data_IF_886988314094
#
_entry.id   IF_886988314094
#
_cell.length_a   1.000
_cell.length_b   1.000
_cell.length_c   1.000
_cell.angle_alpha   90.00
_cell.angle_beta   90.00
_cell.angle_gamma   90.00
#
_symmetry.space_group_name_H-M   'P 1'
#
loop_
_entity.id
_entity.type
_entity.pdbx_description
1 polymer ?
#
# COMPACT_ATOMS: atom_id res chain seq x y z
N UNK A 1 -5.32 32.05 -2.75
CA UNK A 1 -4.32 31.13 -3.04
C UNK A 1 -3.09 31.63 -2.63
N UNK A 2 -2.45 30.66 -2.27
CA UNK A 2 -0.97 31.27 -2.21
C UNK A 2 0.17 30.61 -3.35
N UNK A 3 -0.37 31.05 -4.52
CA UNK A 3 0.50 30.32 -5.76
C UNK A 3 1.90 30.69 -5.83
N UNK A 4 3.03 30.06 -5.59
CA UNK A 4 4.09 30.32 -6.62
C UNK A 4 4.57 29.47 -7.97
N UNK A 5 4.40 30.02 -8.62
CA UNK A 5 4.98 29.26 -9.87
C UNK A 5 6.11 30.25 -10.23
N UNK A 6 7.03 28.80 -9.86
CA UNK A 6 8.75 28.56 -10.25
C UNK A 6 8.82 28.48 -11.73
N UNK A 7 9.02 29.42 -12.53
CA UNK A 7 9.04 29.36 -14.05
C UNK A 7 10.83 29.12 -14.39
N UNK A 8 10.98 28.08 -15.15
CA UNK A 8 12.24 27.82 -15.33
C UNK A 8 12.69 26.39 -15.98
N UNK A 9 13.11 26.37 -16.89
CA UNK A 9 13.81 25.21 -17.24
C UNK A 9 14.93 24.05 -16.41
N UNK A 10 15.01 24.49 -14.92
CA UNK A 10 15.42 23.56 -14.26
C UNK A 10 14.82 24.00 -12.85
N UNK A 11 15.34 22.65 -12.60
CA UNK A 11 15.00 22.67 -10.75
C UNK A 11 15.34 23.75 -9.94
N UNK A 12 15.01 23.95 -8.93
CA UNK A 12 15.59 25.31 -8.19
C UNK A 12 17.02 24.23 -7.41
N UNK A 13 16.29 23.16 -6.96
CA UNK A 13 16.95 22.34 -5.91
C UNK A 13 17.24 23.06 -4.14
N UNK A 14 18.39 23.32 -3.78
CA UNK A 14 18.20 24.17 -2.67
C UNK A 14 17.94 25.17 -2.67
N UNK A 15 18.20 25.91 -3.97
CA UNK A 15 17.34 27.40 -3.91
C UNK A 15 16.17 27.28 -3.68
N UNK A 16 15.18 26.45 -3.64
CA UNK A 16 14.00 26.95 -3.68
C UNK A 16 13.71 27.36 -2.41
N UNK A 17 14.05 27.44 -1.02
CA UNK A 17 14.17 28.11 0.05
C UNK A 17 14.08 29.66 -0.56
N UNK A 18 14.32 30.15 -1.14
CA UNK A 18 14.60 31.50 -1.66
C UNK A 18 13.32 32.20 -2.36
N UNK A 19 12.12 31.18 -2.96
CA UNK A 19 11.11 31.27 -3.28
C UNK A 19 10.01 31.23 -2.62
N UNK A 20 10.57 30.21 -1.01
CA UNK A 20 9.96 29.92 -0.10
C UNK A 20 9.53 31.27 0.93
N UNK A 21 10.37 32.19 0.74
CA UNK A 21 10.53 33.13 1.83
C UNK A 21 9.56 34.14 1.80
N UNK A 22 8.71 34.49 0.69
CA UNK A 22 7.53 35.08 0.96
C UNK A 22 6.49 34.52 1.53
N UNK A 23 6.06 32.96 1.79
CA UNK A 23 5.45 31.97 2.27
C UNK A 23 5.48 31.75 3.81
N UNK A 24 6.81 31.35 3.71
CA UNK A 24 6.96 31.87 5.42
C UNK A 24 6.65 33.17 6.32
N UNK A 25 7.05 33.86 5.34
CA UNK A 25 6.99 35.49 6.20
C UNK A 25 5.14 35.33 6.25
N UNK A 26 4.56 35.14 5.61
CA UNK A 26 3.08 35.01 5.81
C UNK A 26 2.71 34.15 6.33
N UNK A 27 3.42 32.87 6.86
CA UNK A 27 2.89 31.76 7.78
C UNK A 27 3.36 32.25 8.94
N UNK A 28 4.00 33.06 9.23
CA UNK A 28 4.76 33.59 10.69
C UNK A 28 3.64 34.71 10.91
N UNK A 29 3.18 35.17 9.97
CA UNK A 29 2.24 36.52 10.15
C UNK A 29 0.46 35.96 10.61
N UNK A 30 0.45 35.04 9.82
CA UNK A 30 -0.95 34.16 9.99
C UNK A 30 -0.46 33.22 11.64
N UNK A 31 0.57 33.15 12.02
CA UNK A 31 0.50 32.04 13.12
C UNK A 31 0.09 33.02 14.56
N UNK A 32 0.57 34.33 14.45
CA UNK A 32 0.37 35.60 15.20
C UNK A 32 -0.75 35.64 15.36
N UNK A 33 -1.74 35.75 14.10
CA UNK A 33 -3.00 36.00 13.87
C UNK A 33 -3.06 37.07 13.01
N UNK A 34 -4.53 37.84 11.94
CA UNK A 34 -4.37 38.96 10.93
C UNK A 34 -6.19 38.75 11.27
N UNK A 35 -6.12 39.93 11.55
CA UNK A 35 -8.04 39.97 11.54
C UNK A 35 -8.44 40.28 9.90
N UNK A 36 -9.24 39.36 9.81
CA UNK A 36 -9.74 39.43 8.50
C UNK A 36 -11.52 39.46 9.09
N UNK A 37 -12.12 40.46 7.92
CA UNK A 37 -13.36 40.54 7.71
C UNK A 37 -14.27 38.77 6.79
N UNK A 38 -15.27 38.50 7.96
CA UNK A 38 -16.34 37.62 7.07
C UNK A 38 -17.14 37.80 6.70
N UNK A 39 -17.65 37.68 5.18
CA UNK A 39 -19.02 38.73 4.33
C UNK A 39 -20.56 37.97 4.95
N UNK A 40 -20.02 36.39 5.08
CA UNK A 40 -21.24 35.58 5.94
C UNK A 40 -21.29 36.16 6.92
N UNK A 41 -20.22 36.00 8.33
CA UNK A 41 -20.94 36.55 9.10
C UNK A 41 -21.20 38.23 9.68
N UNK A 42 -20.75 38.53 8.45
CA UNK A 42 -20.49 40.43 8.75
C UNK A 42 -19.56 40.88 9.98
N UNK A 43 -18.54 40.01 10.35
CA UNK A 43 -18.06 40.31 11.50
C UNK A 43 -16.58 39.73 11.35
N UNK A 44 -15.71 40.94 12.03
CA UNK A 44 -14.16 40.43 12.06
C UNK A 44 -13.78 39.52 12.24
N UNK A 45 -12.63 38.32 12.57
CA UNK A 45 -12.07 37.52 13.17
C UNK A 45 -10.97 37.24 12.97
N UNK A 46 -10.48 36.73 14.15
CA UNK A 46 -9.00 36.39 14.08
C UNK A 46 -8.57 35.06 13.61
N UNK A 47 -8.05 35.36 11.89
CA UNK A 47 -8.01 34.36 11.31
C UNK A 47 -6.34 33.92 11.70
N UNK A 48 -6.20 32.74 11.85
CA UNK A 48 -5.17 32.00 12.19
C UNK A 48 -4.60 30.76 11.40
N UNK A 49 -3.35 30.36 10.80
CA UNK A 49 -3.26 29.29 9.46
C UNK A 49 -1.75 28.65 10.57
N UNK A 50 -1.92 27.33 10.20
CA UNK A 50 -0.51 26.38 10.44
C UNK A 50 -0.65 25.64 8.93
N UNK A 51 1.18 25.21 8.89
CA UNK A 51 1.45 24.68 8.07
C UNK A 51 1.52 23.06 8.60
N UNK A 52 1.09 22.32 8.31
CA UNK A 52 1.20 20.83 9.09
C UNK A 52 2.24 19.59 8.19
N UNK A 53 2.00 19.86 7.37
CA UNK A 53 2.76 19.44 6.67
C UNK A 53 3.10 19.70 5.15
N UNK A 54 4.36 18.62 4.53
CA UNK A 54 4.12 18.74 2.57
C UNK A 54 4.62 17.66 1.98
N UNK A 55 3.41 17.68 0.87
CA UNK A 55 3.21 16.39 0.43
C UNK A 55 3.80 16.55 -0.86
N UNK A 56 5.37 15.61 -0.99
CA UNK A 56 5.92 15.78 -2.52
C UNK A 56 6.28 14.60 -3.03
N UNK A 57 6.99 14.55 -4.03
CA UNK A 57 7.75 13.38 -4.88
C UNK A 57 9.50 13.13 -4.05
N UNK A 58 9.53 12.79 -4.00
CA UNK A 58 11.16 12.10 -3.42
C UNK A 58 12.07 13.32 -4.23
N UNK A 59 12.30 13.52 -5.17
CA UNK A 59 13.04 14.83 -5.11
C UNK A 59 12.88 15.51 -4.60
N UNK A 60 11.79 16.35 -4.77
CA UNK A 60 11.01 17.61 -4.29
C UNK A 60 11.08 17.46 -2.39
N UNK A 61 10.90 16.21 -1.63
CA UNK A 61 11.24 15.78 -0.49
C UNK A 61 12.55 16.67 0.10
N UNK A 62 14.10 16.03 -0.74
CA UNK A 62 14.85 16.33 -0.37
C UNK A 62 14.81 17.63 -0.28
N UNK A 63 14.99 18.11 -1.05
CA UNK A 63 15.19 20.00 -1.14
C UNK A 63 14.73 20.42 -0.47
N UNK A 64 13.04 20.29 -0.14
CA UNK A 64 12.80 21.08 1.02
C UNK A 64 13.08 20.86 2.26
N UNK A 65 13.09 19.36 2.76
CA UNK A 65 13.62 18.64 3.84
C UNK A 65 15.37 19.38 4.16
N UNK A 66 15.94 19.98 3.13
CA UNK A 66 17.77 19.82 3.06
C UNK A 66 18.20 18.55 2.86
N UNK A 67 17.62 17.74 2.80
CA UNK A 67 18.78 16.60 2.44
C UNK A 67 18.92 15.50 1.54
N UNK A 68 20.35 14.78 1.58
CA UNK A 68 20.66 14.03 0.22
C UNK A 68 19.76 13.17 -0.02
N UNK A 69 19.77 13.34 -1.46
CA UNK A 69 18.97 12.13 -2.53
C UNK A 69 19.95 11.50 -2.75
N UNK A 70 21.03 11.31 -2.71
CA UNK A 70 22.00 10.04 -3.49
C UNK A 70 22.74 9.86 -2.69
N UNK A 71 23.30 8.77 -2.61
CA UNK A 71 24.67 8.02 -2.19
C UNK A 71 23.69 7.10 -0.97
N UNK A 72 25.00 7.06 -0.14
CA UNK A 72 25.03 5.53 1.04
C UNK A 72 23.75 6.29 2.04
N UNK A 73 23.32 7.56 2.24
CA UNK A 73 22.26 7.86 3.16
C UNK A 73 21.46 8.52 3.08
N UNK A 74 20.42 8.22 2.19
CA UNK A 74 19.43 8.42 1.66
C UNK A 74 17.80 8.82 2.07
N UNK A 75 17.68 7.75 2.99
CA UNK A 75 16.57 7.87 3.54
C UNK A 75 16.39 8.99 4.72
N UNK A 76 14.91 9.81 4.49
CA UNK A 76 14.96 10.39 5.40
C UNK A 76 15.31 9.77 6.72
N UNK A 77 14.31 8.80 6.94
CA UNK A 77 14.07 8.32 8.37
C UNK A 77 15.08 7.86 8.96
N UNK A 78 15.95 6.63 7.94
CA UNK A 78 16.73 6.29 8.64
C UNK A 78 18.00 6.69 8.58
N UNK A 79 18.30 8.20 8.22
CA UNK A 79 19.59 9.27 8.11
C UNK A 79 20.91 8.44 8.14
N UNK A 80 22.04 8.46 8.94
CA UNK A 80 23.15 8.16 9.16
C UNK A 80 22.87 6.54 9.22
N UNK A 81 21.90 6.25 9.84
CA UNK A 81 21.84 4.77 10.07
C UNK A 81 20.53 3.40 8.78
N UNK A 82 21.12 4.40 7.51
CA UNK A 82 20.27 4.21 6.27
C UNK A 82 21.43 2.91 6.37
N UNK A 83 20.99 1.81 5.66
CA UNK A 83 21.66 0.60 5.22
C UNK A 83 21.85 0.83 4.12
N UNK A 84 22.87 0.92 3.18
CA UNK A 84 23.14 1.04 1.98
C UNK A 84 24.08 -0.77 1.63
N UNK A 85 24.17 -0.89 0.36
CA UNK A 85 25.06 -1.82 -0.07
C UNK A 85 25.52 -1.60 -1.43
N UNK A 86 26.87 -1.26 -1.93
CA UNK A 86 27.34 -1.57 -3.13
C UNK A 86 27.25 -2.63 -4.25
N UNK A 87 26.15 -2.97 -5.22
CA UNK A 87 26.96 -4.26 -5.68
C UNK A 87 28.05 -4.00 -6.61
N UNK A 88 29.37 -4.51 -6.66
CA UNK A 88 30.62 -4.35 -7.35
C UNK A 88 30.09 -4.51 -8.82
N UNK A 89 29.65 -5.82 -9.19
CA UNK A 89 29.44 -6.00 -10.58
C UNK A 89 28.75 -5.22 -11.46
N UNK A 90 27.37 -4.75 -10.49
CA UNK A 90 26.27 -4.05 -11.16
C UNK A 90 26.64 -2.65 -10.91
N UNK A 91 27.88 -2.18 -10.47
CA UNK A 91 27.97 -0.88 -10.03
C UNK A 91 26.69 -0.20 -9.94
N UNK A 92 25.97 -0.88 -8.63
CA UNK A 92 24.95 -0.07 -8.32
C UNK A 92 24.93 -0.19 -6.80
N UNK A 93 23.87 1.24 -6.33
CA UNK A 93 23.66 1.15 -4.39
C UNK A 93 22.20 0.69 -4.72
N UNK A 94 22.22 -0.52 -3.61
CA UNK A 94 20.75 -1.13 -3.52
C UNK A 94 20.68 -0.37 -1.42
N UNK A 95 19.11 -0.11 -1.05
CA UNK A 95 19.42 -0.15 0.21
C UNK A 95 18.39 -1.05 0.89
N UNK A 96 18.89 -1.66 1.83
CA UNK A 96 18.61 -3.27 2.49
C UNK A 96 17.80 -2.35 3.79
N UNK A 97 17.88 -3.76 4.63
CA UNK A 97 17.62 -3.65 6.08
C UNK A 97 16.07 -3.16 6.30
N UNK A 98 14.91 -3.23 5.38
CA UNK A 98 13.74 -3.00 5.13
C UNK A 98 13.10 -4.04 6.46
N UNK A 99 13.59 -4.94 6.58
CA UNK A 99 13.43 -5.94 7.65
C UNK A 99 13.14 -5.40 9.45
N UNK A 100 14.31 -4.35 9.55
CA UNK A 100 14.00 -3.77 10.66
C UNK A 100 12.24 -3.01 10.66
N UNK A 101 11.52 -2.60 10.12
CA UNK A 101 10.36 -1.65 10.37
C UNK A 101 9.78 -3.03 10.67
N UNK A 102 9.71 -3.98 10.49
CA UNK A 102 8.66 -5.48 11.27
C UNK A 102 8.86 -5.64 12.41
N UNK A 103 7.71 -6.04 12.93
CA UNK A 103 8.13 -6.35 14.73
C UNK A 103 8.91 -7.17 14.89
N UNK A 104 9.62 -7.26 15.82
CA UNK A 104 10.83 -8.21 16.55
C UNK A 104 10.63 -9.32 16.54
N UNK A 105 8.62 -10.00 16.70
CA UNK A 105 8.54 -11.05 16.72
C UNK A 105 8.49 -11.56 15.30
N UNK A 106 8.32 -10.85 14.15
CA UNK A 106 8.21 -11.56 12.52
C UNK A 106 8.86 -12.28 12.27
N UNK A 107 8.25 -13.59 11.07
CA UNK A 107 9.14 -14.53 10.78
C UNK A 107 10.53 -14.12 9.86
N UNK A 108 10.09 -13.04 8.91
CA UNK A 108 10.94 -12.47 8.36
C UNK A 108 12.40 -11.76 8.86
N UNK A 109 12.42 -11.66 9.55
CA UNK A 109 13.71 -11.35 10.48
C UNK A 109 14.65 -12.38 10.42
N UNK A 110 13.89 -13.89 10.87
CA UNK A 110 15.02 -14.99 11.06
C UNK A 110 15.36 -15.36 9.99
N UNK A 111 14.58 -15.68 8.80
CA UNK A 111 14.56 -15.94 7.18
C UNK A 111 15.85 -15.52 6.42
N UNK A 112 16.77 -15.89 7.12
CA UNK A 112 18.20 -15.90 6.57
C UNK A 112 18.60 -15.86 4.82
N UNK A 113 17.97 -17.24 4.26
CA UNK A 113 17.96 -17.57 3.07
C UNK A 113 17.08 -16.85 2.09
N UNK A 114 16.61 -16.19 2.58
CA UNK A 114 15.29 -15.65 0.96
C UNK A 114 15.71 -14.06 1.30
N UNK A 115 16.74 -13.74 2.09
CA UNK A 115 17.04 -12.34 2.33
C UNK A 115 18.74 -12.05 2.17
N UNK A 116 19.09 -11.27 3.12
CA UNK A 116 20.91 -11.01 2.92
C UNK A 116 21.79 -11.75 3.35
N UNK A 117 20.95 -13.31 4.00
CA UNK A 117 21.96 -14.33 4.45
C UNK A 117 21.92 -14.03 6.06
N UNK A 118 21.64 -12.97 6.45
CA UNK A 118 21.56 -12.44 8.18
C UNK A 118 20.17 -12.43 8.75
N UNK A 119 20.59 -12.38 10.19
CA UNK A 119 19.08 -12.50 11.06
C UNK A 119 18.83 -11.14 11.08
N UNK A 120 17.88 -10.35 11.31
CA UNK A 120 17.41 -9.14 11.57
C UNK A 120 17.23 -8.66 13.07
N UNK A 121 17.90 -8.51 13.96
CA UNK A 121 17.56 -7.95 15.40
C UNK A 121 17.34 -6.86 15.13
N UNK A 122 18.20 -5.76 14.39
CA UNK A 122 17.97 -4.19 14.95
C UNK A 122 16.96 -4.03 14.89
N UNK A 123 16.82 -2.74 15.49
CA UNK A 123 15.61 -2.04 16.17
C UNK A 123 15.32 -1.16 14.66
N UNK A 124 14.39 -0.69 14.79
CA UNK A 124 13.94 0.73 13.83
C UNK A 124 14.81 1.38 14.35
N UNK A 125 15.35 2.11 12.92
CA UNK A 125 16.25 3.58 13.56
C UNK A 125 14.77 4.41 13.88
N UNK A 126 15.49 5.19 14.92
CA UNK A 126 14.37 6.44 15.20
C UNK A 126 14.62 7.50 14.38
N UNK A 127 13.44 8.06 14.11
CA UNK A 127 13.05 9.18 13.62
C UNK A 127 13.63 10.11 14.42
N UNK A 128 14.39 11.39 13.31
CA UNK A 128 14.91 12.55 14.49
C UNK A 128 13.69 13.26 14.53
N UNK A 129 13.70 13.17 15.79
CA UNK A 129 13.12 14.35 16.21
C UNK A 129 13.65 16.22 15.68
N UNK A 130 12.34 17.08 15.46
CA UNK A 130 12.27 18.26 14.67
C UNK A 130 13.54 19.16 15.56
N UNK A 131 12.95 19.24 17.27
CA UNK A 131 14.17 19.66 17.83
C UNK A 131 15.54 19.34 18.19
N UNK A 132 15.77 17.92 17.36
CA UNK A 132 17.26 17.33 17.48
C UNK A 132 17.58 17.74 15.98
N UNK A 133 17.06 17.90 15.32
CA UNK A 133 17.49 18.26 14.00
C UNK A 133 17.93 19.66 13.83
N UNK A 134 16.76 20.68 14.52
CA UNK A 134 16.96 22.10 14.81
C UNK A 134 18.15 22.43 15.11
N UNK A 135 18.80 21.76 16.37
CA UNK A 135 20.03 22.01 17.36
C UNK A 135 20.99 21.70 16.33
N UNK A 136 20.88 20.16 15.29
CA UNK A 136 21.95 19.98 15.00
C UNK A 136 22.80 20.79 13.83
N UNK A 137 21.45 21.59 13.40
CA UNK A 137 21.62 22.41 11.92
C UNK A 137 21.59 23.99 12.63
N UNK A 138 21.60 24.51 13.73
CA UNK A 138 21.51 25.60 14.36
C UNK A 138 22.82 27.05 13.49
N UNK A 139 23.35 26.28 13.77
CA UNK A 139 25.05 26.56 13.08
C UNK A 139 25.44 26.46 11.66
N UNK A 140 24.20 25.85 10.96
CA UNK A 140 24.52 25.36 9.32
C UNK A 140 24.16 26.66 8.86
N UNK A 141 25.27 27.17 7.99
CA UNK A 141 25.41 28.60 7.19
C UNK A 141 24.96 28.66 5.63
N UNK A 142 23.51 28.24 5.31
CA UNK A 142 22.95 28.02 3.79
C UNK A 142 23.69 28.83 2.97
N UNK A 143 23.94 28.74 2.13
CA UNK A 143 25.02 29.47 0.48
C UNK A 143 23.74 29.27 -0.78
N UNK A 144 22.74 30.18 -1.31
CA UNK A 144 22.06 29.55 -1.99
C UNK A 144 22.50 30.55 -3.74
N UNK A 145 22.14 29.93 -4.68
CA UNK A 145 23.04 30.17 -6.06
C UNK A 145 23.93 29.93 -6.11
N UNK A 146 24.45 30.74 -7.33
CA UNK A 146 25.99 30.12 -8.08
C UNK A 146 27.41 30.53 -7.54
N UNK A 147 27.54 29.82 -5.97
CA UNK A 147 28.71 30.06 -5.25
C UNK A 147 30.10 29.19 -5.86
N UNK A 148 31.30 30.23 -5.12
CA UNK A 148 32.48 29.42 -5.77
C UNK A 148 33.10 28.04 -5.25
N UNK A 149 32.96 27.06 -6.05
CA UNK A 149 32.96 25.72 -5.93
C UNK A 149 34.02 25.45 -4.71
N UNK A 150 34.96 25.85 -4.03
CA UNK A 150 35.46 25.76 -3.02
C UNK A 150 34.95 25.39 -1.96
N UNK A 151 33.83 27.22 -1.94
CA UNK A 151 33.21 26.91 -0.42
C UNK A 151 32.24 25.88 -0.09
N UNK A 152 31.63 24.81 -1.50
CA UNK A 152 30.69 23.92 -1.41
C UNK A 152 31.90 22.19 -0.98
N UNK A 153 32.64 22.57 -1.91
CA UNK A 153 33.63 21.65 -0.66
C UNK A 153 33.75 21.49 0.64
N UNK A 154 33.81 22.54 1.36
CA UNK A 154 33.62 23.31 2.51
C UNK A 154 32.83 22.21 3.51
N UNK A 155 31.29 22.30 2.77
CA UNK A 155 30.32 22.09 3.50
C UNK A 155 30.29 20.61 3.13
N UNK A 156 31.36 19.92 2.25
CA UNK A 156 30.89 18.59 2.53
C UNK A 156 31.83 17.73 3.93
N UNK A 157 32.83 18.55 4.60
CA UNK A 157 32.93 18.43 5.87
C UNK A 157 32.15 18.26 6.83
N UNK A 158 30.69 18.47 7.11
CA UNK A 158 29.35 18.16 7.74
C UNK A 158 29.32 16.83 6.95
N UNK A 159 30.07 16.27 7.83
CA UNK A 159 29.95 14.25 7.29
C UNK A 159 28.02 14.28 7.81
N UNK A 160 27.30 14.33 6.79
CA UNK A 160 26.02 14.09 7.17
C UNK A 160 24.93 13.57 6.00
N UNK A 161 23.70 13.68 6.70
CA UNK A 161 22.57 13.47 5.51
C UNK A 161 22.45 14.63 4.99
N UNK A 162 22.40 16.03 5.67
CA UNK A 162 21.93 17.40 5.25
C UNK A 162 23.26 18.36 4.54
N UNK A 163 22.10 19.10 3.61
CA UNK A 163 22.89 19.95 2.30
C UNK A 163 22.62 21.34 2.98
N UNK A 164 21.50 21.75 3.64
CA UNK A 164 21.14 22.77 4.29
C UNK A 164 20.18 22.87 5.71
N UNK A 165 19.86 23.82 6.07
CA UNK A 165 18.80 24.00 6.83
C UNK A 165 17.72 24.42 6.73
N UNK A 166 16.63 24.11 6.78
CA UNK A 166 15.37 24.05 6.25
C UNK A 166 15.09 25.14 6.09
N UNK A 167 14.52 26.17 5.23
CA UNK A 167 13.64 27.66 5.65
C UNK A 167 12.28 27.14 6.87
N UNK A 168 11.53 26.06 6.61
CA UNK A 168 10.50 25.85 7.50
C UNK A 168 11.03 25.84 9.08
N UNK A 169 12.09 25.42 9.13
CA UNK A 169 12.89 25.87 10.85
C UNK A 169 12.56 27.08 11.45
N UNK A 170 12.28 28.32 10.49
CA UNK A 170 12.45 29.55 10.53
C UNK A 170 10.49 29.50 11.45
N UNK A 171 9.63 28.67 11.53
CA UNK A 171 8.16 28.21 11.61
C UNK A 171 8.63 28.17 13.05
N UNK A 172 7.73 28.59 14.12
CA UNK A 172 7.96 28.45 15.70
C UNK A 172 7.77 27.56 16.34
N UNK A 173 6.56 26.72 15.32
CA UNK A 173 6.28 25.67 15.46
C UNK A 173 6.81 23.97 14.69
N UNK A 174 7.56 24.20 13.73
CA UNK A 174 8.26 23.49 12.66
C UNK A 174 8.63 22.34 13.32
N UNK A 175 9.67 22.45 14.71
CA UNK A 175 10.36 21.93 15.36
C UNK A 175 9.62 21.03 16.40
N UNK A 176 7.68 21.00 16.09
CA UNK A 176 7.48 20.22 17.33
C UNK A 176 6.71 19.59 16.05
N UNK A 177 6.73 19.32 15.41
CA UNK A 177 5.68 18.68 14.36
C UNK A 177 6.58 17.13 13.77
N UNK A 178 6.02 15.95 14.37
CA UNK A 178 6.10 14.71 14.59
C UNK A 178 6.69 14.86 12.73
N UNK A 179 5.42 14.96 11.99
CA UNK A 179 5.72 14.50 10.45
C UNK A 179 5.60 15.97 9.82
N UNK A 180 6.61 16.12 8.99
CA UNK A 180 6.95 17.74 8.34
C UNK A 180 7.11 17.39 7.12
N UNK A 181 7.56 16.57 5.99
CA UNK A 181 7.37 16.44 5.13
C UNK A 181 7.05 14.82 4.65
N UNK A 182 5.92 14.46 3.82
CA UNK A 182 5.45 13.02 3.19
C UNK A 182 5.83 13.10 1.76
N UNK A 183 5.68 11.84 1.57
CA UNK A 183 5.88 11.58 -0.08
C UNK A 183 4.39 10.99 -0.73
N UNK A 184 4.46 11.69 -1.67
CA UNK A 184 3.43 11.90 -2.72
C UNK A 184 3.05 10.44 -3.19
N UNK A 185 2.07 9.67 -2.88
CA UNK A 185 2.16 8.39 -3.12
C UNK A 185 1.36 8.34 -4.77
N UNK A 186 0.74 9.00 -5.25
CA UNK A 186 0.18 8.89 -6.64
C UNK A 186 1.34 9.11 -7.89
N UNK A 187 2.27 10.27 -7.20
CA UNK A 187 3.65 10.10 -8.16
C UNK A 187 4.34 9.01 -8.39
N UNK A 188 4.36 7.70 -6.75
CA UNK A 188 5.37 6.75 -6.70
C UNK A 188 4.49 5.72 -7.50
N UNK A 189 3.05 5.84 -7.70
CA UNK A 189 2.42 4.78 -8.21
C UNK A 189 2.22 4.70 -9.85
N UNK A 190 1.87 6.25 -10.03
CA UNK A 190 2.21 6.24 -11.50
C UNK A 190 3.35 5.51 -12.57
N UNK A 191 4.38 5.69 -11.14
CA UNK A 191 5.88 5.09 -12.22
C UNK A 191 5.70 3.57 -11.96
N UNK A 192 4.91 2.91 -11.36
CA UNK A 192 4.23 1.83 -11.53
C UNK A 192 3.66 0.84 -12.08
N UNK A 193 2.48 1.50 -12.24
CA UNK A 193 1.53 1.02 -13.36
C UNK A 193 1.93 1.38 -14.88
N UNK A 194 2.75 2.95 -15.08
CA UNK A 194 3.33 2.54 -16.02
C UNK A 194 4.48 1.66 -17.06
N UNK A 195 4.88 0.78 -15.30
CA UNK A 195 5.88 0.39 -15.97
C UNK A 195 5.20 -1.53 -16.11
N UNK A 196 4.57 -1.71 -15.51
CA UNK A 196 3.20 -2.85 -15.68
C UNK A 196 2.33 -2.98 -16.95
N UNK A 197 1.77 -1.93 -17.30
CA UNK A 197 1.07 -1.70 -18.62
C UNK A 197 2.28 -1.79 -19.73
N UNK A 198 3.70 -1.63 -19.65
CA UNK A 198 4.23 -1.51 -20.70
C UNK A 198 5.03 -3.04 -21.21
N UNK A 199 5.12 -3.69 -20.17
CA UNK A 199 5.74 -4.81 -19.91
C UNK A 199 4.42 -6.18 -21.34
N UNK A 200 3.49 -5.57 -21.46
CA UNK A 200 2.37 -6.22 -22.05
C UNK A 200 1.76 -6.41 -23.73
N UNK A 201 2.60 -5.22 -24.47
CA UNK A 201 2.35 -5.22 -25.63
C UNK A 201 3.74 -5.40 -26.63
N UNK A 202 5.13 -5.74 -26.62
CA UNK A 202 5.17 -6.31 -28.10
C UNK A 202 6.33 -7.70 -27.68
N UNK A 203 5.96 -8.77 -29.00
CA UNK A 203 6.95 -10.13 -28.39
C UNK A 203 8.37 -10.06 -29.23
N UNK A 204 9.11 -8.75 -29.48
CA UNK A 204 10.18 -8.57 -29.99
C UNK A 204 11.03 -7.32 -30.03
N UNK A 205 12.24 -7.31 -29.34
CA UNK A 205 12.67 -6.66 -28.30
C UNK A 205 13.15 -5.27 -29.46
N UNK A 206 13.14 -5.57 -30.71
CA UNK A 206 14.18 -4.58 -31.62
C UNK A 206 12.67 -4.01 -32.27
N UNK A 207 11.44 -4.09 -31.95
CA UNK A 207 10.51 -3.20 -32.61
C UNK A 207 9.83 -2.54 -31.82
N UNK A 208 10.31 -2.52 -30.18
CA UNK A 208 9.16 -1.93 -28.88
C UNK A 208 9.72 -0.61 -29.65
N UNK A 209 8.70 0.20 -28.64
CA UNK A 209 8.86 1.67 -28.79
C UNK A 209 9.93 1.94 -27.98
N UNK A 210 10.50 1.39 -26.77
CA UNK A 210 11.55 1.65 -25.85
C UNK A 210 12.59 1.89 -27.34
N UNK A 211 13.45 0.86 -27.95
CA UNK A 211 14.04 0.82 -28.91
C UNK A 211 14.41 2.14 -29.79
N UNK A 212 13.19 2.62 -30.17
CA UNK A 212 13.13 3.78 -30.92
C UNK A 212 13.24 5.32 -29.88
N UNK A 213 12.95 4.94 -28.73
CA UNK A 213 12.58 6.44 -27.78
C UNK A 213 14.35 6.51 -27.28
N UNK A 214 15.14 5.52 -27.21
CA UNK A 214 16.71 4.79 -26.70
C UNK A 214 17.35 5.52 -27.46
N UNK A 215 17.56 5.71 -28.51
CA UNK A 215 18.76 5.96 -30.03
C UNK A 215 19.97 5.11 -29.49
N UNK A 216 20.85 4.76 -30.73
CA UNK A 216 21.68 3.74 -30.90
C UNK A 216 22.45 3.68 -29.61
N UNK A 217 22.57 4.40 -28.91
CA UNK A 217 23.78 4.64 -27.22
C UNK A 217 22.86 4.19 -26.13
N UNK A 218 23.51 2.76 -25.77
CA UNK A 218 23.91 1.99 -24.94
C UNK A 218 23.51 2.32 -23.40
N UNK A 219 22.49 1.97 -23.08
CA UNK A 219 22.26 1.44 -21.75
C UNK A 219 21.69 2.35 -20.78
N UNK A 220 20.54 2.92 -20.99
CA UNK A 220 19.63 3.45 -19.52
C UNK A 220 18.61 3.75 -19.77
N UNK A 221 17.20 2.90 -19.23
CA UNK A 221 16.16 3.39 -18.92
C UNK A 221 15.65 4.46 -17.93
N UNK A 222 15.38 5.51 -19.01
CA UNK A 222 14.46 6.48 -18.09
C UNK A 222 13.18 6.28 -17.71
N UNK A 223 12.40 6.15 -16.74
CA UNK A 223 11.05 6.03 -16.19
C UNK A 223 11.17 5.01 -15.05
N UNK A 224 12.16 3.39 -15.15
CA UNK A 224 12.17 2.80 -14.01
C UNK A 224 13.09 3.29 -12.44
N UNK A 225 13.18 4.65 -12.87
CA UNK A 225 14.36 4.72 -11.83
C UNK A 225 15.56 4.14 -11.77
N UNK A 226 16.43 4.60 -11.04
CA UNK A 226 18.12 4.10 -11.46
C UNK A 226 18.94 2.72 -11.71
N UNK A 227 18.23 1.65 -11.89
CA UNK A 227 18.55 0.53 -11.32
C UNK A 227 18.24 -0.48 -12.98
N UNK A 228 17.04 -0.29 -13.87
CA UNK A 228 16.21 -1.08 -15.07
C UNK A 228 17.09 -1.60 -15.77
N UNK A 229 17.71 -2.79 -16.35
CA UNK A 229 18.56 -2.51 -17.32
C UNK A 229 17.65 -3.20 -18.56
N UNK A 230 17.90 -3.15 -19.68
CA UNK A 230 17.24 -4.20 -20.68
C UNK A 230 17.09 -5.86 -20.29
N UNK A 231 18.14 -6.58 -20.33
CA UNK A 231 18.69 -7.74 -19.64
C UNK A 231 17.65 -8.24 -18.65
N UNK A 232 17.52 -7.44 -17.11
CA UNK A 232 16.81 -7.59 -15.90
C UNK A 232 15.62 -7.56 -16.84
N UNK A 233 15.13 -6.55 -16.97
CA UNK A 233 13.11 -6.61 -17.86
C UNK A 233 13.30 -8.08 -18.61
N UNK A 234 14.32 -8.55 -19.13
CA UNK A 234 13.90 -9.78 -20.28
C UNK A 234 13.66 -10.73 -19.55
N UNK A 235 14.76 -10.57 -18.28
CA UNK A 235 14.13 -11.76 -17.23
C UNK A 235 13.27 -11.88 -16.61
N UNK A 236 12.71 -10.49 -16.27
CA UNK A 236 11.32 -10.63 -15.48
C UNK A 236 9.91 -11.05 -16.36
N UNK A 237 10.03 -10.53 -17.43
CA UNK A 237 9.16 -10.66 -18.74
C UNK A 237 8.79 -12.25 -19.29
N UNK A 238 10.48 -13.11 -19.10
CA UNK A 238 10.52 -14.55 -18.67
C UNK A 238 10.16 -15.00 -17.85
N UNK A 239 10.39 -14.40 -16.77
CA UNK A 239 9.55 -15.30 -15.66
C UNK A 239 7.99 -15.19 -15.41
N UNK A 240 7.90 -13.56 -16.00
CA UNK A 240 6.13 -13.07 -15.80
C UNK A 240 5.55 -14.68 -16.78
N UNK A 241 6.21 -14.67 -18.05
CA UNK A 241 5.66 -15.52 -19.18
C UNK A 241 5.81 -16.66 -18.53
N UNK A 242 6.58 -17.92 -17.91
CA UNK A 242 7.11 -18.97 -17.18
C UNK A 242 5.24 -19.22 -16.15
N UNK A 243 5.47 -18.29 -14.97
CA UNK A 243 4.18 -18.17 -14.46
C UNK A 243 3.11 -17.98 -14.73
N UNK A 244 2.43 -17.44 -16.08
CA UNK A 244 1.17 -17.17 -16.87
C UNK A 244 1.35 -18.80 -17.50
N UNK A 245 2.07 -19.31 -17.98
CA UNK A 245 1.84 -20.41 -18.19
C UNK A 245 1.63 -22.13 -17.40
N UNK A 246 2.15 -21.44 -16.28
CA UNK A 246 1.59 -22.10 -15.09
C UNK A 246 0.96 -22.03 -14.09
N UNK A 247 0.18 -21.03 -14.03
CA UNK A 247 -1.14 -20.77 -14.18
C UNK A 247 -2.18 -21.05 -15.18
N UNK A 248 -2.14 -21.08 -16.36
CA UNK A 248 -2.69 -21.96 -17.47
C UNK A 248 -2.75 -23.29 -17.12
N UNK A 249 -1.56 -24.35 -16.63
CA UNK A 249 -1.90 -25.46 -16.21
C UNK A 249 -2.30 -25.99 -15.39
N UNK A 250 -2.51 -24.67 -14.27
CA UNK A 250 -3.35 -25.41 -12.92
C UNK A 250 -4.65 -25.30 -12.91
N UNK A 251 -5.53 -23.97 -14.15
CA UNK A 251 -6.40 -24.12 -14.57
C UNK A 251 -6.93 -25.04 -15.51
N UNK A 252 -6.43 -25.53 -16.32
CA UNK A 252 -6.88 -27.29 -17.03
C UNK A 252 -6.38 -28.17 -16.29
N UNK A 253 -5.61 -28.37 -14.96
CA UNK A 253 -5.25 -29.75 -14.53
C UNK A 253 -6.74 -29.69 -13.35
N UNK A 254 -7.43 -28.23 -12.94
CA UNK A 254 -8.69 -27.95 -11.81
C UNK A 254 -9.49 -28.29 -12.73
N UNK A 255 -9.75 -28.25 -14.14
CA UNK A 255 -11.18 -28.52 -15.21
C UNK A 255 -10.74 -30.07 -15.22
N UNK A 256 -9.94 -30.80 -15.79
CA UNK A 256 -9.81 -32.31 -15.65
C UNK A 256 -10.30 -32.80 -14.35
N UNK A 257 -9.64 -32.32 -13.19
CA UNK A 257 -10.46 -32.94 -11.78
C UNK A 257 -11.88 -32.81 -11.76
N UNK A 258 -12.46 -31.68 -11.77
CA UNK A 258 -13.63 -31.27 -11.98
C UNK A 258 -14.61 -32.21 -12.99
N UNK A 259 -13.81 -32.48 -14.38
CA UNK A 259 -14.65 -33.75 -14.85
C UNK A 259 -14.63 -34.99 -14.64
N UNK A 260 -13.29 -35.51 -14.01
CA UNK A 260 -13.18 -36.64 -13.48
C UNK A 260 -13.94 -36.96 -11.95
N UNK A 261 -14.43 -36.10 -11.59
CA UNK A 261 -15.66 -35.79 -10.40
C UNK A 261 -16.64 -35.98 -11.25
N UNK A 262 -16.94 -35.46 -12.03
CA UNK A 262 -18.68 -36.03 -12.80
C UNK A 262 -18.61 -37.34 -13.31
N UNK A 263 -17.71 -37.94 -13.80
CA UNK A 263 -17.73 -39.11 -14.45
C UNK A 263 -18.19 -40.24 -13.20
N UNK A 264 -16.59 -40.07 -12.11
CA UNK A 264 -16.50 -40.96 -10.75
C UNK A 264 -18.68 -40.49 -10.12
N UNK A 265 -19.45 -39.56 -9.72
CA UNK A 265 -20.87 -38.98 -9.55
C UNK A 265 -21.73 -40.18 -10.61
N UNK A 266 -21.28 -40.31 -12.28
CA UNK A 266 -22.39 -40.68 -12.95
C UNK A 266 -22.19 -42.77 -12.71
N UNK A 267 -21.21 -42.85 -12.49
CA UNK A 267 -20.13 -44.72 -12.11
C UNK A 267 -21.03 -44.89 -11.03
N UNK A 268 -21.25 -44.02 -10.08
CA UNK A 268 -21.71 -44.53 -8.33
C UNK A 268 -23.38 -44.02 -9.23
N UNK A 269 -24.10 -43.52 -9.57
CA UNK A 269 -25.19 -43.70 -9.95
C UNK A 269 -25.90 -44.64 -10.37
N UNK A 270 -24.92 -44.97 -11.79
CA UNK A 270 -25.08 -46.48 -12.52
C UNK A 270 -25.15 -48.01 -11.75
N UNK A 271 -24.28 -47.55 -10.86
CA UNK A 271 -24.23 -48.81 -9.78
C UNK A 271 -25.60 -49.31 -8.57
N UNK A 272 -26.24 -48.00 -8.34
CA UNK A 272 -27.21 -48.15 -7.40
C UNK A 272 -28.50 -48.63 -8.64
N UNK A 273 -28.55 -48.18 -10.29
CA UNK A 273 -29.55 -49.04 -10.58
C UNK A 273 -29.35 -50.19 -10.98
N UNK A 274 -28.20 -51.03 -10.87
CA UNK A 274 -27.94 -51.92 -11.16
C UNK A 274 -28.31 -53.08 -9.70
N UNK A 275 -28.56 -52.79 -8.72
CA UNK A 275 -28.75 -53.42 -7.77
C UNK A 275 -30.00 -54.38 -7.42
N UNK A 276 -30.99 -53.76 -8.15
CA UNK A 276 -32.47 -54.40 -8.21
C UNK A 276 -33.23 -55.56 -8.92
N UNK A 277 -32.33 -56.00 -9.59
CA UNK A 277 -32.55 -57.39 -10.27
C UNK A 277 -31.25 -58.45 -10.19
N UNK A 278 -31.35 -59.11 -9.11
CA UNK A 278 -31.59 -60.61 -8.86
C UNK A 278 -31.63 -60.93 -7.27
N UNK A 279 -32.92 -61.32 -6.85
CA UNK A 279 -33.02 -62.13 -5.60
C UNK A 279 -32.42 -63.55 -5.76
N UNK A 280 -31.64 -64.04 -4.46
CA UNK A 280 -31.92 -65.43 -3.96
C UNK A 280 -30.43 -66.27 -4.56
N UNK A 281 -29.62 -66.61 -3.49
CA UNK A 281 -29.66 -68.01 -2.44
C UNK A 281 -28.08 -68.13 -1.92
N UNK A 282 -28.81 -68.79 -0.45
CA UNK A 282 -27.69 -69.18 0.25
C UNK A 282 -26.64 -69.00 0.80
N UNK A 283 -26.51 -68.32 2.22
CA UNK A 283 -25.71 -68.83 3.21
C UNK A 283 -24.94 -69.75 3.30
N UNK A 284 -23.04 -69.35 3.89
CA UNK A 284 -22.47 -69.87 4.90
C UNK A 284 -20.95 -69.63 4.66
N UNK A 285 -20.33 -69.10 5.86
CA UNK A 285 -18.74 -69.09 6.35
C UNK A 285 -18.13 -68.94 6.18
N UNK A 286 -17.73 -67.64 6.52
CA UNK A 286 -16.01 -67.41 6.76
C UNK A 286 -14.99 -68.21 7.38
N UNK A 287 -13.64 -68.40 6.84
CA UNK A 287 -12.53 -67.57 8.06
C UNK A 287 -11.18 -66.87 7.11
N UNK A 288 -11.52 -65.77 7.89
CA UNK A 288 -10.28 -64.92 8.74
C UNK A 288 -8.97 -66.06 7.87
N UNK A 289 -8.46 -64.78 7.75
CA UNK A 289 -6.47 -64.45 8.50
C UNK A 289 -6.54 -63.19 7.78
N UNK A 290 -5.97 -62.42 8.82
CA UNK A 290 -5.56 -60.77 8.96
C UNK A 290 -4.14 -60.38 7.51
N UNK A 291 -4.39 -59.49 7.55
CA UNK A 291 -3.57 -58.01 7.16
C UNK A 291 -3.90 -57.02 6.52
N UNK A 292 -4.33 -56.08 6.51
CA UNK A 292 -3.53 -54.94 6.91
C UNK A 292 -4.41 -53.66 7.64
N UNK A 293 -4.51 -52.92 8.52
CA UNK A 293 -4.93 -51.46 9.45
C UNK A 293 -4.79 -50.63 8.05
N UNK A 294 -5.88 -50.22 7.87
CA UNK A 294 -6.25 -48.53 7.85
C UNK A 294 -7.70 -48.38 8.31
N UNK A 295 -7.84 -47.42 9.73
CA UNK A 295 -8.98 -47.31 10.16
C UNK A 295 -9.37 -46.07 9.96
N UNK A 296 -9.63 -45.11 9.25
CA UNK A 296 -10.85 -43.88 9.63
C UNK A 296 -11.68 -44.72 10.43
N UNK A 297 -12.09 -44.31 11.76
CA UNK A 297 -13.60 -43.97 11.99
C UNK A 297 -14.71 -42.61 11.74
N UNK A 298 -15.83 -43.05 11.49
CA UNK A 298 -17.08 -42.30 11.34
C UNK A 298 -17.38 -41.07 12.43
N UNK A 299 -17.77 -40.66 12.84
CA UNK A 299 -18.70 -39.63 13.86
C UNK A 299 -19.77 -39.66 15.00
N UNK A 300 -19.87 -39.94 15.97
CA UNK A 300 -21.04 -39.59 17.04
C UNK A 300 -20.52 -38.71 17.41
N UNK A 301 -20.91 -37.65 17.71
CA UNK A 301 -21.97 -36.61 18.50
C UNK A 301 -21.67 -36.69 20.03
N UNK A 302 -20.89 -35.47 20.78
CA UNK A 302 -21.88 -34.84 21.97
C UNK A 302 -21.23 -33.12 21.59
N UNK A 303 -22.39 -32.19 21.84
CA UNK A 303 -22.23 -31.13 22.15
C UNK A 303 -22.77 -30.80 23.11
N UNK A 304 -22.67 -29.74 24.38
CA UNK A 304 -23.89 -28.77 24.02
C UNK A 304 -22.96 -27.40 23.88
N UNK A 305 -23.65 -25.57 24.15
CA UNK A 305 -24.66 -25.67 23.30
C UNK A 305 -24.07 -24.25 22.72
N UNK A 306 -24.19 -23.64 21.65
CA UNK A 306 -25.14 -21.97 20.79
C UNK A 306 -24.61 -22.17 19.39
N UNK A 307 -26.10 -22.50 19.17
CA UNK A 307 -26.87 -21.89 17.96
C UNK A 307 -26.52 -20.73 17.54
N UNK A 308 -26.45 -20.50 16.29
CA UNK A 308 -27.55 -20.22 15.12
C UNK A 308 -26.87 -20.22 13.71
N UNK A 309 -26.86 -21.09 13.05
CA UNK A 309 -28.00 -20.65 11.74
C UNK A 309 -27.22 -19.65 10.83
N UNK A 310 -26.78 -19.18 9.79
CA UNK A 310 -26.21 -18.00 8.82
C UNK A 310 -26.84 -18.07 7.63
N UNK A 311 -28.19 -18.31 7.67
CA UNK A 311 -29.08 -17.42 6.07
C UNK A 311 -29.21 -15.95 6.23
N UNK A 312 -28.15 -15.64 5.30
CA UNK A 312 -28.01 -14.10 5.20
C UNK A 312 -29.38 -12.88 5.38
N UNK A 313 -29.08 -12.45 6.76
CA UNK A 313 -30.53 -11.68 6.82
C UNK A 313 -30.37 -10.48 6.67
N UNK A 314 -31.83 -9.89 5.81
CA UNK A 314 -31.57 -8.74 4.82
C UNK A 314 -31.62 -7.62 6.01
N UNK A 315 -31.24 -6.46 5.61
CA UNK A 315 -31.38 -5.57 6.39
C UNK A 315 -31.19 -4.23 5.53
N UNK A 316 -31.49 -2.98 6.52
CA UNK A 316 -31.35 -1.66 6.09
C UNK A 316 -30.03 -0.67 6.58
N UNK A 317 -29.18 -0.02 5.87
CA UNK A 317 -28.10 0.49 5.93
C UNK A 317 -28.29 2.07 6.24
N UNK A 318 -28.76 2.53 7.46
CA UNK A 318 -29.10 3.87 7.77
C UNK A 318 -27.82 4.90 7.07
N UNK A 319 -28.14 5.86 6.92
CA UNK A 319 -27.18 7.05 6.61
C UNK A 319 -25.89 7.21 7.98
N UNK A 320 -24.72 7.30 7.80
CA UNK A 320 -23.99 7.71 9.15
C UNK A 320 -24.06 9.24 9.25
N UNK A 321 -24.10 9.97 8.36
CA UNK A 321 -24.41 11.58 8.19
C UNK A 321 -26.03 11.91 8.59
N UNK A 322 -25.79 12.39 9.74
CA UNK A 322 -27.65 13.32 10.08
C UNK A 322 -29.06 12.04 10.44
N UNK A 323 -30.12 12.52 9.97
CA UNK A 323 -31.35 11.87 10.99
C UNK A 323 -31.38 9.89 10.61
N UNK A 324 -30.72 9.65 10.38
CA UNK A 324 -31.22 7.96 10.38
C UNK A 324 -31.53 7.94 8.87
N UNK A 325 -31.77 8.20 8.15
CA UNK A 325 -32.50 7.61 6.35
C UNK A 325 -31.76 6.58 5.81
N UNK A 326 -32.53 5.45 5.55
CA UNK A 326 -32.57 4.59 4.95
C UNK A 326 -31.77 4.91 3.60
N UNK A 327 -30.15 4.21 3.19
CA UNK A 327 -30.09 4.85 2.11
C UNK A 327 -29.79 3.63 1.18
N UNK A 328 -29.85 2.49 1.79
CA UNK A 328 -29.53 1.49 0.84
C UNK A 328 -30.21 -0.22 1.73
N UNK A 329 -30.55 -1.04 1.16
CA UNK A 329 -30.26 -2.23 1.64
C UNK A 329 -29.71 -3.03 0.99
N UNK A 330 -29.19 -4.17 1.48
CA UNK A 330 -28.67 -4.99 1.97
C UNK A 330 -28.53 -6.39 2.33
N UNK A 331 -27.78 -7.30 2.69
CA UNK A 331 -27.87 -8.58 3.37
C UNK A 331 -26.41 -8.93 4.69
N UNK A 332 -26.65 -8.75 5.88
CA UNK A 332 -25.50 -8.75 7.08
C UNK A 332 -25.00 -10.04 6.60
N UNK A 333 -23.13 -9.97 6.35
CA UNK A 333 -22.68 -11.27 6.34
C UNK A 333 -21.91 -11.59 7.77
N UNK A 334 -21.06 -10.86 8.13
CA UNK A 334 -20.49 -11.06 9.53
C UNK A 334 -20.11 -9.88 10.30
N UNK A 335 -19.31 -10.08 11.62
CA UNK A 335 -19.56 -8.65 12.46
C UNK A 335 -18.27 -9.11 13.12
N UNK A 336 -17.13 -9.85 12.87
CA UNK A 336 -15.76 -10.28 13.38
C UNK A 336 -14.71 -9.19 12.96
N UNK A 337 -13.92 -8.62 13.70
CA UNK A 337 -13.09 -7.47 13.73
C UNK A 337 -12.12 -7.86 12.54
N UNK A 338 -11.72 -8.72 12.27
CA UNK A 338 -10.53 -9.62 12.13
C UNK A 338 -10.76 -9.65 9.90
N UNK A 339 -11.98 -10.09 9.75
CA UNK A 339 -12.45 -10.03 8.73
C UNK A 339 -12.60 -8.81 7.68
N UNK A 340 -12.06 -8.63 6.61
CA UNK A 340 -11.26 -7.64 5.48
C UNK A 340 -12.33 -7.64 4.80
N UNK A 341 -12.81 -6.20 4.75
CA UNK A 341 -13.67 -5.71 3.59
C UNK A 341 -12.47 -5.07 2.70
N UNK A 342 -12.50 -5.00 1.30
CA UNK A 342 -11.15 -4.43 0.73
C UNK A 342 -10.13 -4.33 0.80
N UNK A 343 -9.54 -5.45 1.41
CA UNK A 343 -8.47 -5.78 1.87
C UNK A 343 -8.17 -4.71 3.32
N UNK A 344 -8.61 -4.11 4.09
CA UNK A 344 -8.89 -3.64 5.25
C UNK A 344 -9.78 -4.21 6.18
N UNK A 345 -8.94 -4.56 7.36
CA UNK A 345 -10.05 -5.00 8.91
C UNK A 345 -11.22 -4.37 8.93
N UNK A 346 -12.04 -5.19 9.39
CA UNK A 346 -13.03 -4.62 9.34
C UNK A 346 -13.03 -3.81 10.87
N UNK A 347 -12.54 -4.01 11.90
CA UNK A 347 -12.78 -3.02 12.91
C UNK A 347 -13.57 -2.99 13.68
N UNK A 348 -13.66 -2.73 15.43
CA UNK A 348 -14.28 -3.18 16.21
C UNK A 348 -15.80 -2.38 15.98
N UNK A 349 -17.01 -2.61 16.15
CA UNK A 349 -18.56 -1.61 16.36
C UNK A 349 -18.86 -1.96 15.04
N UNK A 350 -17.92 -2.67 13.89
CA UNK A 350 -18.58 -2.33 12.48
C UNK A 350 -18.70 -3.90 12.21
N UNK A 351 -19.60 -3.88 11.07
CA UNK A 351 -20.05 -5.12 10.07
C UNK A 351 -20.21 -4.71 8.57
N UNK A 352 -20.48 -6.46 8.50
CA UNK A 352 -19.45 -6.54 6.98
C UNK A 352 -21.16 -6.53 6.14
N UNK A 353 -21.61 -6.10 5.01
CA UNK A 353 -22.61 -5.97 4.52
C UNK A 353 -22.80 -5.88 2.78
N UNK A 354 -23.22 -6.77 2.56
CA UNK A 354 -23.77 -6.79 0.83
C UNK A 354 -24.52 -6.02 0.52
N UNK A 355 -24.32 -5.25 -0.34
CA UNK A 355 -25.18 -3.98 -0.93
C UNK A 355 -25.92 -4.61 -1.66
N UNK A 356 -27.23 -4.84 -1.74
CA UNK A 356 -28.46 -5.16 -2.94
C UNK A 356 -28.94 -4.47 -3.78
N UNK A 357 -29.13 -2.74 -2.78
CA UNK A 357 -30.08 -2.04 -3.49
C UNK A 357 -29.84 -0.77 -2.98
N UNK A 358 -29.54 0.27 -3.62
CA UNK A 358 -29.14 1.45 -3.31
C UNK A 358 -30.53 2.43 -3.06
N UNK A 359 -30.81 3.22 -2.27
CA UNK A 359 -32.19 4.20 -2.02
C UNK A 359 -31.97 5.55 -2.21
N UNK A 360 -30.92 5.80 -1.82
CA UNK A 360 -30.18 7.30 -1.62
C UNK A 360 -29.05 7.64 -2.53
N UNK A 361 -29.26 7.62 -3.87
CA UNK A 361 -27.81 7.34 -4.45
C UNK A 361 -27.11 9.31 -3.65
N UNK A 362 -25.55 8.79 -4.39
CA UNK A 362 -24.51 9.92 -3.83
C UNK A 362 -24.88 10.02 -2.46
N UNK A 363 -24.97 9.26 -1.66
CA UNK A 363 -25.08 8.98 -0.38
C UNK A 363 -23.43 8.39 -0.49
N UNK A 364 -22.54 9.07 0.57
CA UNK A 364 -21.26 8.67 1.11
C UNK A 364 -21.05 7.68 1.65
N UNK A 365 -19.87 6.98 1.57
CA UNK A 365 -19.40 5.35 2.29
C UNK A 365 -18.80 6.02 3.60
N UNK A 366 -19.32 5.41 4.34
CA UNK A 366 -18.44 5.35 5.71
C UNK A 366 -16.99 5.15 6.12
N UNK A 367 -16.52 4.23 5.63
CA UNK A 367 -15.35 3.84 5.06
C UNK A 367 -15.05 3.86 3.69
N UNK A 368 -14.96 4.74 2.66
CA UNK A 368 -14.92 5.08 1.18
C UNK A 368 -13.33 4.10 1.29
N UNK A 369 -12.85 3.57 -0.11
CA UNK A 369 -11.89 3.23 -0.60
C UNK A 369 -11.14 4.38 -2.11
N UNK A 370 -10.24 3.81 -2.33
CA UNK A 370 -9.76 4.54 -3.76
C UNK A 370 -11.08 3.85 -4.57
N UNK A 371 -11.66 2.88 -4.92
CA UNK A 371 -12.33 2.79 -6.05
C UNK A 371 -13.72 2.57 -5.51
N UNK A 372 -14.46 2.69 -4.14
CA UNK A 372 -15.82 3.02 -4.14
C UNK A 372 -16.01 4.09 -2.77
N UNK A 373 -16.63 5.43 -3.46
CA UNK A 373 -16.65 6.20 -3.09
C UNK A 373 -17.81 6.67 -2.13
N UNK A 374 -19.00 6.33 -3.53
CA UNK A 374 -20.32 6.76 -2.85
C UNK A 374 -21.15 4.96 -2.55
N UNK A 375 -22.41 5.11 -2.26
CA UNK A 375 -22.75 4.01 -2.30
C UNK A 375 -23.58 3.23 -3.70
N UNK A 376 -23.50 4.22 -4.43
CA UNK A 376 -23.94 3.42 -5.74
C UNK A 376 -22.95 2.90 -6.31
N UNK A 377 -21.47 2.64 -6.29
CA UNK A 377 -20.22 2.04 -6.65
C UNK A 377 -19.99 0.93 -5.65
N UNK A 378 -20.95 0.70 -4.43
CA UNK A 378 -21.34 -0.36 -3.87
C UNK A 378 -22.13 -1.89 -4.22
N UNK A 379 -22.43 -0.83 -5.02
CA UNK A 379 -23.63 -2.53 -5.45
C UNK A 379 -23.21 -3.29 -5.94
N UNK A 380 -23.58 -4.76 -5.22
CA UNK A 380 -23.27 -5.90 -5.47
C UNK A 380 -21.80 -6.18 -5.06
N UNK A 381 -21.40 -5.47 -4.34
CA UNK A 381 -20.29 -5.78 -3.52
C UNK A 381 -20.15 -5.37 -1.84
N UNK A 382 -19.59 -6.10 -0.66
CA UNK A 382 -19.39 -5.93 0.90
C UNK A 382 -19.02 -4.43 0.87
N UNK A 383 -19.54 -3.56 1.78
CA UNK A 383 -18.88 -2.56 2.78
C UNK A 383 -19.01 -2.63 4.19
N UNK A 384 -18.00 -2.33 4.62
CA UNK A 384 -18.22 -1.81 6.36
C UNK A 384 -18.95 -1.08 6.54
N UNK A 385 -19.93 -1.23 7.25
CA UNK A 385 -21.43 -0.12 8.28
C UNK A 385 -21.08 -0.10 9.84
N UNK A 386 -21.77 0.93 10.14
CA UNK A 386 -21.16 1.17 11.76
C UNK A 386 -22.36 -0.15 12.30
N UNK A 387 -22.17 -0.70 12.99
CA UNK A 387 -23.09 -1.46 13.94
C UNK A 387 -24.81 -0.85 14.11
N UNK A 388 -24.13 0.06 14.73
CA UNK A 388 -25.19 0.98 15.23
C UNK A 388 -26.16 1.90 14.56
N UNK A 389 -25.86 1.30 12.91
CA UNK A 389 -26.72 2.07 11.93
C UNK A 389 -26.96 0.76 10.70
N UNK A 390 -27.29 -0.12 11.25
CA UNK A 390 -28.01 -1.10 10.60
C UNK A 390 -29.12 -2.08 11.31
N UNK A 391 -30.15 -1.80 10.50
CA UNK A 391 -31.32 -2.60 11.07
C UNK A 391 -31.84 -3.62 9.68
N UNK A 392 -31.85 -4.43 11.39
CA UNK A 392 -32.04 -5.56 10.59
C UNK A 392 -33.28 -5.86 9.74
N UNK A 393 -33.81 -6.86 8.96
CA UNK A 393 -35.88 -7.00 8.94
C UNK A 393 -35.66 -8.08 9.08
N UNK A 394 -36.81 -8.13 9.75
CA UNK A 394 -37.35 -9.56 10.08
C UNK A 394 -38.35 -10.65 8.83
#
# INVERSE_FOLDING_TARGET
MLTLLILGPKQPGNDIDIFLQPLIDDLKLLWDGVEVYDVVSKSNFNLRAVLIWTINDFPAYGNLAGCTMKGKTTCPICGKHTHSLWLYHSKKLVYMGHRRFLPPSHPYRRKKSRFDGKVENRQVPSIANGNAIDTQLKDFQNFFGKFDKKKRKRQKKFKGIWKKRSIFFDLPYWKELVLRHNLDVMHIEKNERIEQNRVASSSSIIDDAISRVLGPDQGYVKGLGFCVTLSKVSTSIQNDKTITSLENKCDNLTSDVDELKSVVASLLKDKEKTSDDNSNHLVKRVPSLAHIRTHTPTPIINSPPSVTTNTPYKCLLLGWIGSGEVIAEGRWSFNDPSVLVHHVPLGPNAVRVWVDTVKIPNSFLWRSTSDIIVIDDALGTIVAWPMDKVKLCD
#
